data_IF_728362992674
#
_entry.id   IF_728362992674
#
_cell.length_a   1.000
_cell.length_b   1.000
_cell.length_c   1.000
_cell.angle_alpha   90.00
_cell.angle_beta   90.00
_cell.angle_gamma   90.00
#
_symmetry.space_group_name_H-M   'P 1'
#
loop_
_entity.id
_entity.type
_entity.pdbx_description
1 polymer ?
#
# COMPACT_ATOMS: atom_id res chain seq x y z
N UNK A 1 -23.57 18.39 16.63
CA UNK A 1 -23.68 18.06 15.22
C UNK A 1 -22.47 18.28 14.48
N UNK A 2 -21.80 16.60 13.97
CA UNK A 2 -20.62 16.06 13.58
C UNK A 2 -20.44 17.15 12.27
N UNK A 3 -19.79 17.29 11.85
CA UNK A 3 -19.56 17.44 10.46
C UNK A 3 -18.55 16.43 9.69
N UNK A 4 -19.27 16.47 8.77
CA UNK A 4 -19.10 15.55 7.90
C UNK A 4 -17.04 15.14 7.61
N UNK A 5 -16.76 14.50 8.59
CA UNK A 5 -15.50 14.18 8.20
C UNK A 5 -14.78 13.41 6.89
N UNK A 6 -13.96 14.41 5.91
CA UNK A 6 -14.13 13.80 4.59
C UNK A 6 -12.93 12.86 5.07
N UNK A 7 -12.72 11.92 4.47
CA UNK A 7 -11.92 10.59 4.89
C UNK A 7 -10.35 10.80 4.91
N UNK A 8 -10.17 11.81 4.39
CA UNK A 8 -8.08 12.10 4.29
C UNK A 8 -7.81 13.46 5.53
N UNK A 9 -9.20 13.02 6.67
CA UNK A 9 -8.57 14.60 7.31
C UNK A 9 -9.78 13.64 8.94
N UNK A 10 -9.22 12.66 8.96
CA UNK A 10 -9.57 11.67 10.19
C UNK A 10 -9.01 11.31 10.77
N UNK A 11 -8.87 11.32 12.20
CA UNK A 11 -7.61 10.58 13.69
C UNK A 11 -7.58 9.34 13.28
N UNK A 12 -8.70 8.33 12.92
CA UNK A 12 -8.03 7.34 11.84
C UNK A 12 -6.83 7.17 11.33
N UNK A 13 -7.23 7.88 9.94
CA UNK A 13 -6.02 8.35 8.91
C UNK A 13 -4.90 8.83 9.45
N UNK A 14 -4.91 9.68 10.60
CA UNK A 14 -3.53 10.23 11.20
C UNK A 14 -2.80 9.11 11.96
N UNK A 15 -3.54 8.40 12.38
CA UNK A 15 -3.65 7.17 13.52
C UNK A 15 -2.86 5.84 12.54
N UNK A 16 -3.30 5.77 11.25
CA UNK A 16 -2.96 4.76 10.38
C UNK A 16 -1.37 5.28 10.03
N UNK A 17 -1.04 6.58 9.48
CA UNK A 17 0.23 7.08 8.71
C UNK A 17 1.25 7.83 9.34
N UNK A 18 0.76 7.93 10.37
CA UNK A 18 2.24 8.08 11.62
C UNK A 18 2.17 9.81 11.77
N UNK A 19 1.01 10.37 11.12
CA UNK A 19 1.05 11.63 11.45
C UNK A 19 0.86 12.13 12.23
N UNK A 20 1.89 12.64 13.49
CA UNK A 20 1.55 13.12 14.81
C UNK A 20 1.46 14.11 14.84
N UNK A 21 1.55 15.20 13.72
CA UNK A 21 1.02 16.94 13.63
C UNK A 21 -0.25 16.91 13.79
N UNK A 22 -0.61 16.17 12.58
CA UNK A 22 -2.06 16.00 12.16
C UNK A 22 -3.09 15.66 13.01
N UNK A 23 -2.68 14.61 13.86
CA UNK A 23 -3.23 13.83 14.78
C UNK A 23 -3.28 14.86 16.44
N UNK A 24 -2.53 15.66 16.12
CA UNK A 24 -2.40 16.40 17.62
C UNK A 24 -3.66 17.99 17.32
N UNK A 25 -3.70 18.45 15.76
CA UNK A 25 -4.68 19.10 15.89
C UNK A 25 -5.94 18.45 15.64
N UNK A 26 -6.29 17.26 14.95
CA UNK A 26 -6.99 17.04 14.81
C UNK A 26 -8.38 16.92 16.34
N UNK A 27 -7.08 16.32 17.30
CA UNK A 27 -7.59 16.34 19.33
C UNK A 27 -7.54 17.64 19.22
N UNK A 28 -7.11 18.71 19.56
CA UNK A 28 -6.27 19.55 20.37
C UNK A 28 -7.65 21.24 19.75
N UNK A 29 -7.15 20.56 18.19
CA UNK A 29 -8.08 21.74 17.69
C UNK A 29 -9.60 21.48 17.20
N UNK A 30 -9.14 20.69 16.64
CA UNK A 30 -10.77 19.88 15.84
C UNK A 30 -11.75 19.22 16.46
N UNK A 31 -11.49 18.70 17.69
CA UNK A 31 -11.65 18.28 18.88
C UNK A 31 -12.57 17.10 18.69
N UNK A 32 -12.09 15.99 17.95
CA UNK A 32 -12.21 14.54 17.66
C UNK A 32 -12.07 13.97 18.39
N UNK A 33 -13.04 12.84 18.67
CA UNK A 33 -13.02 12.48 19.53
C UNK A 33 -11.36 10.89 19.48
N UNK A 34 -10.72 10.72 20.47
CA UNK A 34 -9.49 9.77 20.14
C UNK A 34 -9.90 8.39 20.61
N UNK A 35 -11.22 8.00 20.95
CA UNK A 35 -11.60 7.07 21.37
C UNK A 35 -12.55 6.13 20.40
N UNK A 36 -13.18 7.34 19.91
CA UNK A 36 -14.22 6.75 18.90
C UNK A 36 -13.96 5.49 17.62
N UNK A 37 -14.61 5.05 17.14
CA UNK A 37 -14.20 3.61 16.26
C UNK A 37 -14.52 4.67 14.98
N UNK A 38 -13.76 4.35 13.85
CA UNK A 38 -14.18 4.74 12.34
C UNK A 38 -15.38 3.40 12.15
N UNK A 39 -15.20 3.67 10.62
CA UNK A 39 -16.64 2.79 9.99
C UNK A 39 -16.35 1.29 9.55
N UNK A 40 -15.16 0.70 10.35
CA UNK A 40 -14.63 -0.26 10.71
C UNK A 40 -14.46 -0.73 11.85
N UNK A 41 -15.42 -0.36 12.75
CA UNK A 41 -15.04 -0.41 14.26
C UNK A 41 -14.04 -0.43 14.69
N UNK A 42 -12.57 0.21 14.60
CA UNK A 42 -11.21 0.06 14.63
C UNK A 42 -11.18 1.42 15.39
N UNK A 43 -9.97 1.44 16.42
CA UNK A 43 -10.01 2.84 17.04
C UNK A 43 -8.68 3.37 16.73
N UNK A 44 -8.71 4.77 16.71
CA UNK A 44 -7.02 5.64 16.32
C UNK A 44 -5.97 4.99 16.78
N UNK A 45 -6.19 4.23 18.40
CA UNK A 45 -4.77 2.92 18.88
C UNK A 45 -5.04 1.79 18.36
N UNK A 46 -5.90 1.52 17.79
CA UNK A 46 -5.64 -0.11 17.68
C UNK A 46 -4.86 0.53 15.56
N UNK A 47 -5.00 1.27 15.11
CA UNK A 47 -4.39 1.57 14.15
C UNK A 47 -2.94 2.25 14.09
N UNK A 48 -2.57 2.84 15.06
CA UNK A 48 -1.00 3.21 15.51
C UNK A 48 -0.90 1.85 16.11
N UNK A 49 -0.93 1.32 16.20
CA UNK A 49 -0.30 0.04 17.04
C UNK A 49 -0.53 -0.69 15.75
N UNK A 50 -1.25 -1.29 14.84
CA UNK A 50 -1.31 -2.12 13.87
C UNK A 50 -0.26 -1.15 12.68
N UNK A 51 -0.37 -0.15 12.83
CA UNK A 51 0.95 0.48 11.20
C UNK A 51 1.89 0.70 12.13
N UNK A 52 2.30 0.91 13.24
CA UNK A 52 3.88 0.58 14.32
C UNK A 52 4.09 2.09 14.53
N UNK A 53 3.47 3.05 14.82
CA UNK A 53 3.53 4.60 15.27
C UNK A 53 3.37 4.66 16.44
N UNK A 54 4.63 4.38 17.29
CA UNK A 54 5.08 4.28 18.98
C UNK A 54 4.71 6.33 19.35
N UNK A 55 4.86 6.95 18.54
CA UNK A 55 5.05 8.53 18.84
C UNK A 55 3.42 8.73 18.90
N UNK A 56 2.40 7.78 17.87
CA UNK A 56 1.07 8.07 18.24
C UNK A 56 0.21 7.28 19.25
N UNK A 57 0.74 6.24 19.63
CA UNK A 57 0.52 5.19 20.73
C UNK A 57 0.60 6.20 21.82
N UNK A 58 1.84 6.72 22.17
CA UNK A 58 2.59 7.58 23.20
C UNK A 58 1.36 8.66 23.80
N UNK A 59 0.59 9.81 22.59
CA UNK A 59 -0.21 10.62 22.65
C UNK A 59 -1.01 9.98 23.17
N UNK A 60 -1.82 9.49 22.58
CA UNK A 60 -3.07 8.64 22.84
C UNK A 60 -3.60 7.94 24.59
N UNK A 61 -2.08 7.00 24.39
CA UNK A 61 -2.36 6.57 25.85
C UNK A 61 -2.16 8.09 26.94
N UNK A 62 -1.50 8.91 26.77
CA UNK A 62 -1.48 10.54 27.92
C UNK A 62 -2.79 10.60 27.89
N UNK A 63 -3.38 10.61 26.59
CA UNK A 63 -4.95 11.23 26.46
C UNK A 63 -5.94 10.18 27.37
N UNK A 64 -6.07 9.01 27.29
CA UNK A 64 -5.77 8.32 27.90
C UNK A 64 -6.24 8.21 29.68
N UNK A 65 -4.86 8.57 30.20
CA UNK A 65 -4.83 8.78 31.46
C UNK A 65 -5.01 10.26 31.75
N UNK A 66 -5.22 11.47 31.19
CA UNK A 66 -5.57 12.26 31.25
C UNK A 66 -6.96 12.28 31.51
N UNK A 67 -7.92 11.58 30.67
CA UNK A 67 -9.59 11.99 30.78
C UNK A 67 -9.81 10.67 32.04
N UNK A 68 -8.85 9.58 32.52
CA UNK A 68 -8.78 8.69 33.20
C UNK A 68 -10.09 7.70 32.84
N UNK A 69 -9.61 7.82 31.23
CA UNK A 69 -10.40 6.41 30.36
C UNK A 69 -9.63 5.05 30.32
N UNK A 70 -10.38 3.78 30.67
CA UNK A 70 -9.84 2.53 30.68
C UNK A 70 -9.40 2.19 29.00
N UNK A 71 -8.50 1.96 28.50
CA UNK A 71 -7.98 0.92 27.32
C UNK A 71 -9.00 -0.16 27.90
N UNK A 72 -9.50 -0.88 26.26
CA UNK A 72 -10.26 -1.97 26.93
C UNK A 72 -9.11 -2.65 26.31
N UNK A 73 -9.69 -4.09 27.17
CA UNK A 73 -8.73 -5.22 27.23
C UNK A 73 -8.65 -5.97 25.59
N UNK A 74 -9.80 -5.33 24.54
CA UNK A 74 -9.88 -6.23 23.23
C UNK A 74 -8.93 -5.10 22.56
N UNK A 75 -8.87 -4.12 22.71
CA UNK A 75 -8.06 -3.48 21.93
C UNK A 75 -6.37 -3.46 22.22
N UNK A 76 -5.91 -4.03 22.79
CA UNK A 76 -4.51 -4.14 23.37
C UNK A 76 -4.32 -5.62 22.76
N UNK A 77 -5.37 -6.37 22.73
CA UNK A 77 -5.39 -7.99 22.49
C UNK A 77 -4.90 -7.85 21.07
N UNK A 78 -6.24 -6.99 19.95
CA UNK A 78 -5.67 -6.84 18.48
C UNK A 78 -4.25 -6.41 18.05
N UNK A 79 -4.24 -5.28 19.01
CA UNK A 79 -2.32 -4.70 19.00
C UNK A 79 -1.29 -5.84 19.09
N UNK A 80 -1.57 -6.91 20.02
CA UNK A 80 -0.55 -8.08 20.84
C UNK A 80 -0.77 -8.77 19.67
N UNK A 81 -1.65 -8.74 18.61
CA UNK A 81 -1.81 -9.79 17.22
C UNK A 81 -1.27 -9.45 16.11
N UNK A 82 -1.06 -8.26 15.97
CA UNK A 82 -1.26 -7.37 14.24
C UNK A 82 0.15 -6.64 14.54
N UNK A 83 1.18 -5.99 15.63
CA UNK A 83 1.12 -5.25 15.73
C UNK A 83 2.51 -5.81 15.06
N UNK A 84 3.19 -5.21 14.15
CA UNK A 84 4.82 -5.58 13.48
C UNK A 84 5.71 -4.45 13.68
N UNK A 85 5.65 -3.56 14.36
CA UNK A 85 6.99 -2.75 14.60
C UNK A 85 7.57 -3.29 16.07
N UNK A 86 9.17 -3.64 16.16
CA UNK A 86 9.21 -5.05 17.39
C UNK A 86 9.12 -4.06 18.52
N UNK A 87 9.62 -2.59 18.31
CA UNK A 87 9.49 -1.82 19.36
C UNK A 87 8.25 -1.72 20.32
N UNK A 88 6.84 -1.86 19.36
CA UNK A 88 6.21 -1.34 19.85
C UNK A 88 5.54 -3.34 20.70
N UNK A 89 6.11 -4.08 19.59
CA UNK A 89 5.58 -5.37 20.19
C UNK A 89 6.19 -5.56 21.81
N UNK A 90 7.68 -5.04 22.24
CA UNK A 90 8.04 -5.09 23.46
C UNK A 90 7.40 -4.81 24.12
N UNK A 91 6.59 -3.47 23.75
CA UNK A 91 5.83 -2.17 24.46
C UNK A 91 4.52 -3.55 25.57
N UNK A 92 3.79 -4.11 24.27
CA UNK A 92 2.82 -4.89 24.17
C UNK A 92 2.55 -6.24 25.12
N UNK A 93 3.81 -6.70 25.24
CA UNK A 93 4.08 -7.53 25.84
C UNK A 93 4.80 -7.03 27.50
N UNK A 94 4.86 -5.76 27.23
CA UNK A 94 5.37 -5.22 28.71
C UNK A 94 6.89 -5.80 29.12
N UNK A 95 7.54 -6.00 28.21
CA UNK A 95 9.32 -5.76 27.88
C UNK A 95 9.78 -4.53 28.24
N UNK A 96 9.08 -3.28 27.89
CA UNK A 96 9.81 -2.51 27.83
C UNK A 96 8.45 -1.25 28.11
N UNK A 97 8.58 0.14 28.10
CA UNK A 97 7.88 1.31 28.53
C UNK A 97 7.42 1.51 26.73
N UNK A 98 6.84 2.67 26.70
CA UNK A 98 6.13 3.33 25.50
C UNK A 98 7.70 4.44 25.11
N UNK A 99 7.95 5.04 26.20
CA UNK A 99 9.24 5.87 26.08
C UNK A 99 10.44 5.34 25.63
N UNK A 100 10.07 4.00 26.03
CA UNK A 100 11.74 3.60 25.34
C UNK A 100 11.32 2.88 23.65
N UNK A 101 10.60 2.75 23.70
CA UNK A 101 9.90 2.22 22.42
C UNK A 101 9.65 3.50 21.65
N UNK A 102 9.55 4.49 21.65
CA UNK A 102 9.40 6.18 21.05
C UNK A 102 10.94 6.33 20.41
N UNK A 103 12.11 6.05 21.77
CA UNK A 103 13.36 6.66 21.62
C UNK A 103 14.03 5.65 20.71
N UNK A 104 13.82 4.46 20.74
CA UNK A 104 14.16 3.40 20.10
C UNK A 104 13.91 3.07 18.69
N UNK A 105 12.77 4.07 18.58
CA UNK A 105 12.27 3.90 17.11
C UNK A 105 12.84 4.67 16.16
N UNK A 106 13.99 4.54 16.05
CA UNK A 106 15.23 5.51 14.60
C UNK A 106 14.35 5.22 13.55
N UNK A 107 12.81 4.63 13.16
CA UNK A 107 12.34 4.80 12.05
C UNK A 107 11.64 6.16 11.75
N UNK A 108 10.61 7.01 12.80
CA UNK A 108 9.85 7.69 13.33
C UNK A 108 10.18 9.11 13.09
N UNK A 109 11.40 9.45 13.23
CA UNK A 109 12.05 10.69 12.74
C UNK A 109 12.84 10.97 11.46
N UNK A 110 12.97 10.06 10.80
CA UNK A 110 13.66 10.16 9.07
C UNK A 110 12.44 10.11 8.28
N UNK A 111 12.09 11.44 8.14
CA UNK A 111 11.47 12.09 6.56
C UNK A 111 12.51 11.58 5.78
N UNK A 112 12.73 10.49 5.47
CA UNK A 112 13.74 10.07 4.55
C UNK A 112 12.50 9.03 4.45
N UNK A 113 12.34 8.71 2.75
CA UNK A 113 11.86 7.63 2.56
C UNK A 113 11.50 6.56 2.77
N UNK A 114 9.83 6.64 3.55
CA UNK A 114 9.38 5.11 3.28
C UNK A 114 10.47 3.97 2.55
N UNK A 115 10.87 2.87 2.76
CA UNK A 115 10.72 2.14 1.65
C UNK A 115 9.95 2.28 0.57
N UNK A 116 10.31 3.18 -0.83
CA UNK A 116 9.52 3.34 -1.43
C UNK A 116 8.14 2.59 -1.61
N UNK A 117 7.02 2.96 -1.36
CA UNK A 117 5.27 2.12 -1.20
C UNK A 117 5.55 0.65 -2.38
N UNK A 118 6.30 1.08 -3.47
CA UNK A 118 6.88 0.30 -4.37
C UNK A 118 7.73 -0.95 -4.29
N UNK A 119 8.50 -1.20 -2.80
CA UNK A 119 9.26 -2.15 -2.11
C UNK A 119 8.56 -2.54 -0.84
N UNK A 120 7.81 -2.36 -0.59
CA UNK A 120 7.22 -2.83 0.59
C UNK A 120 6.28 -4.26 0.46
N UNK A 121 6.68 -5.13 1.59
CA UNK A 121 6.18 -6.44 0.76
C UNK A 121 4.57 -6.46 1.89
N UNK A 122 3.97 -7.46 1.87
CA UNK A 122 2.50 -7.74 2.09
C UNK A 122 2.31 -8.84 3.52
N UNK A 123 1.57 -9.20 3.96
CA UNK A 123 1.77 -10.80 5.17
C UNK A 123 1.98 -11.73 4.71
N UNK A 124 2.70 -12.06 3.16
CA UNK A 124 2.67 -13.31 2.42
C UNK A 124 4.44 -13.20 1.92
N UNK A 125 5.09 -11.74 2.51
CA UNK A 125 6.12 -11.21 1.83
C UNK A 125 5.85 -11.35 0.63
N UNK A 126 5.20 -10.42 -0.17
CA UNK A 126 4.98 -10.52 -2.16
C UNK A 126 5.14 -9.13 -1.86
N UNK A 127 5.99 -8.27 -2.76
CA UNK A 127 5.72 -7.48 -3.53
C UNK A 127 4.73 -6.60 -4.71
N UNK A 128 4.65 -5.22 -4.57
CA UNK A 128 3.72 -5.28 -5.85
C UNK A 128 4.07 -5.56 -7.76
N UNK A 129 5.49 -5.52 -7.20
CA UNK A 129 6.72 -6.15 -8.35
C UNK A 129 6.02 -7.63 -8.82
N UNK A 130 6.19 -8.36 -7.55
CA UNK A 130 5.41 -10.05 -7.72
C UNK A 130 4.25 -9.96 -8.44
N UNK A 131 2.89 -9.15 -8.15
CA UNK A 131 1.73 -9.44 -8.14
C UNK A 131 1.45 -8.92 -9.54
N UNK A 132 2.74 -7.73 -10.14
CA UNK A 132 2.52 -7.21 -11.74
C UNK A 132 3.03 -8.36 -12.18
N UNK A 133 3.90 -9.38 -11.92
CA UNK A 133 4.45 -10.44 -12.84
C UNK A 133 3.46 -11.61 -12.65
N UNK A 134 2.74 -12.02 -11.56
CA UNK A 134 1.67 -12.66 -11.79
C UNK A 134 0.67 -12.80 -12.92
N UNK A 135 0.38 -11.37 -12.64
CA UNK A 135 -1.10 -10.63 -13.19
C UNK A 135 -0.40 -10.86 -15.11
N UNK A 136 0.73 -10.86 -15.43
CA UNK A 136 1.21 -10.35 -16.53
C UNK A 136 1.00 -8.87 -17.04
N UNK A 137 1.09 -8.20 -16.01
CA UNK A 137 1.44 -6.50 -16.43
C UNK A 137 2.45 -6.03 -17.05
N UNK A 138 2.84 -6.15 -18.34
CA UNK A 138 3.93 -5.81 -18.79
C UNK A 138 4.93 -4.03 -18.11
N UNK A 139 3.76 -3.05 -18.41
CA UNK A 139 3.74 -2.16 -18.39
C UNK A 139 3.82 -1.21 -16.47
N UNK A 140 3.63 -2.22 -16.05
CA UNK A 140 3.21 -2.34 -14.36
C UNK A 140 5.11 -2.95 -13.75
N UNK A 141 5.18 -3.92 -14.36
CA UNK A 141 6.36 -4.85 -14.39
C UNK A 141 7.79 -3.67 -14.81
N UNK A 142 7.69 -3.20 -15.90
CA UNK A 142 8.76 -2.09 -16.72
C UNK A 142 8.84 -1.00 -15.67
N UNK A 143 7.82 -0.32 -14.88
CA UNK A 143 8.12 0.53 -14.21
C UNK A 143 9.11 0.24 -13.12
N UNK A 144 7.94 -1.04 -12.28
CA UNK A 144 8.08 -1.73 -11.20
C UNK A 144 9.89 -1.38 -10.77
N UNK A 145 10.20 -2.43 -12.36
CA UNK A 145 11.66 -3.06 -11.83
C UNK A 145 12.93 -2.01 -12.27
N UNK A 146 12.65 -0.43 -13.22
CA UNK A 146 13.19 0.44 -12.77
C UNK A 146 13.42 1.06 -11.08
N UNK A 147 11.99 1.44 -11.17
CA UNK A 147 12.42 1.76 -9.75
C UNK A 147 13.02 0.89 -8.65
N UNK A 148 12.99 -0.18 -8.47
CA UNK A 148 13.97 -1.57 -7.27
C UNK A 148 15.27 -1.06 -7.32
N UNK A 149 15.42 -1.14 -9.09
CA UNK A 149 17.05 -0.84 -9.49
C UNK A 149 17.37 0.06 -8.38
N UNK A 150 16.57 1.43 -8.46
CA UNK A 150 17.09 2.31 -7.78
C UNK A 150 16.93 2.53 -6.34
N UNK A 151 16.37 1.51 -5.56
CA UNK A 151 16.38 1.64 -3.92
C UNK A 151 16.74 0.05 -3.11
N UNK A 152 16.66 -0.80 -4.61
CA UNK A 152 17.79 -2.04 -3.92
C UNK A 152 18.94 -2.50 -4.15
N UNK A 153 19.74 -2.98 -2.95
CA UNK A 153 20.62 -3.78 -3.75
C UNK A 153 21.05 -5.01 -4.26
N UNK A 154 21.80 -4.94 -5.14
CA UNK A 154 21.85 -6.35 -5.95
C UNK A 154 21.85 -7.69 -5.65
N UNK A 155 21.85 -7.60 -4.53
CA UNK A 155 21.42 -8.79 -3.90
C UNK A 155 20.19 -9.17 -3.92
N UNK A 156 19.43 -8.22 -2.66
CA UNK A 156 18.02 -8.16 -2.37
C UNK A 156 17.22 -8.11 -3.96
N UNK A 157 17.66 -7.43 -5.03
CA UNK A 157 16.73 -6.99 -6.34
C UNK A 157 17.10 -8.58 -6.95
N UNK A 158 18.08 -9.51 -7.32
CA UNK A 158 18.08 -10.46 -7.63
C UNK A 158 17.39 -12.07 -7.33
N UNK A 159 17.15 -11.76 -5.75
CA UNK A 159 16.14 -13.04 -5.32
C UNK A 159 14.96 -12.63 -5.59
N UNK A 160 14.18 -11.34 -5.39
CA UNK A 160 12.84 -10.76 -6.08
C UNK A 160 12.90 -11.04 -7.45
N UNK A 161 13.58 -11.00 -8.21
CA UNK A 161 13.82 -11.04 -9.94
C UNK A 161 13.40 -12.69 -10.06
N UNK A 162 14.29 -13.04 -9.08
CA UNK A 162 14.21 -14.63 -9.54
C UNK A 162 12.47 -15.23 -8.84
N UNK A 163 12.18 -14.81 -7.91
CA UNK A 163 10.55 -15.01 -7.48
C UNK A 163 9.85 -14.67 -8.82
N UNK A 164 9.94 -13.63 -8.94
CA UNK A 164 9.34 -12.94 -10.34
C UNK A 164 9.33 -13.72 -11.14
N UNK A 165 10.72 -14.26 -11.94
CA UNK A 165 10.45 -15.14 -12.99
C UNK A 165 10.27 -16.71 -12.96
N UNK A 166 10.01 -17.33 -11.58
CA UNK A 166 8.81 -18.48 -11.48
C UNK A 166 7.80 -18.49 -11.17
N UNK A 167 7.37 -17.21 -11.46
CA UNK A 167 5.63 -16.87 -11.34
C UNK A 167 5.24 -16.27 -12.59
N UNK A 168 6.07 -15.82 -12.95
CA UNK A 168 5.57 -15.04 -14.71
C UNK A 168 5.71 -15.81 -15.45
N UNK A 169 4.50 -16.48 -16.09
CA UNK A 169 3.57 -17.00 -17.52
C UNK A 169 4.23 -16.36 -19.42
N UNK A 170 4.21 -14.99 -19.08
CA UNK A 170 4.31 -13.58 -20.64
C UNK A 170 6.07 -14.08 -20.31
N UNK A 171 6.26 -14.27 -21.61
CA UNK A 171 7.88 -14.35 -21.88
C UNK A 171 8.09 -12.41 -22.63
N UNK A 172 7.36 -11.47 -21.96
CA UNK A 172 7.40 -10.19 -21.91
C UNK A 172 7.85 -9.95 -20.98
N UNK A 173 6.85 -10.39 -19.76
CA UNK A 173 7.53 -9.90 -18.29
C UNK A 173 8.61 -10.73 -17.87
N UNK A 174 9.21 -12.03 -18.19
CA UNK A 174 10.49 -12.42 -18.44
C UNK A 174 11.61 -11.39 -19.29
N UNK A 175 11.13 -11.32 -20.01
CA UNK A 175 12.34 -10.53 -20.35
C UNK A 175 12.74 -8.98 -20.23
N UNK A 176 11.23 -8.68 -19.42
CA UNK A 176 11.83 -7.53 -18.87
C UNK A 176 12.04 -7.16 -17.26
N UNK A 177 12.17 -8.30 -16.78
CA UNK A 177 12.69 -8.88 -15.63
C UNK A 177 14.14 -9.46 -15.72
N UNK A 178 14.39 -9.68 -16.63
CA UNK A 178 16.01 -10.38 -17.39
C UNK A 178 16.73 -9.05 -17.82
N UNK A 179 16.16 -7.88 -18.34
CA UNK A 179 16.49 -6.82 -18.64
C UNK A 179 16.48 -7.23 -20.33
N UNK A 180 16.39 -8.26 -21.26
CA UNK A 180 16.02 -7.78 -22.54
C UNK A 180 15.32 -7.14 -23.27
N UNK A 181 14.45 -6.91 -22.84
CA UNK A 181 12.90 -5.83 -23.34
C UNK A 181 12.92 -4.72 -22.32
N UNK A 182 12.67 -3.59 -22.73
CA UNK A 182 12.16 -2.61 -22.26
C UNK A 182 11.09 -1.77 -22.25
N UNK A 183 10.49 -0.76 -21.54
CA UNK A 183 9.15 -0.03 -21.72
C UNK A 183 8.81 0.20 -23.31
N UNK A 184 9.85 0.53 -23.54
CA UNK A 184 9.81 1.01 -25.09
C UNK A 184 9.55 0.02 -26.24
N UNK A 185 10.03 -0.78 -26.05
CA UNK A 185 9.80 -2.61 -26.38
C UNK A 185 8.17 -2.81 -26.43
N UNK A 186 8.24 -2.86 -25.47
CA UNK A 186 6.59 -3.00 -24.97
C UNK A 186 5.33 -2.02 -25.90
N UNK A 187 5.83 -0.71 -25.76
CA UNK A 187 4.93 0.27 -26.59
C UNK A 187 5.17 -0.07 -27.76
N UNK A 188 6.22 0.31 -28.31
CA UNK A 188 6.24 -0.24 -29.80
C UNK A 188 5.29 -1.43 -30.23
N UNK A 189 5.20 -2.21 -29.44
CA UNK A 189 4.63 -3.61 -29.42
C UNK A 189 3.58 -3.59 -29.56
N UNK A 190 2.77 -2.94 -28.41
CA UNK A 190 1.21 -2.12 -28.22
C UNK A 190 0.30 -1.56 -29.53
N UNK A 191 1.78 -0.70 -29.89
CA UNK A 191 1.31 0.16 -31.20
C UNK A 191 1.29 -0.30 -32.43
N UNK A 192 2.02 -0.98 -32.49
CA UNK A 192 1.67 -2.37 -33.65
C UNK A 192 0.49 -3.58 -33.80
N UNK A 193 -0.01 -3.59 -32.75
CA UNK A 193 -1.15 -4.26 -32.49
C UNK A 193 -2.18 -3.64 -32.73
N UNK A 194 -2.00 -2.27 -32.07
CA UNK A 194 -3.25 -0.83 -32.40
C UNK A 194 -3.44 -0.99 -34.22
N UNK A 195 -2.42 -0.70 -34.27
CA UNK A 195 -1.86 -0.55 -36.17
C UNK A 195 -2.83 -1.67 -36.81
N UNK A 196 -2.58 -2.72 -36.54
CA UNK A 196 -3.04 -4.13 -37.05
C UNK A 196 -4.31 -4.52 -37.04
N UNK A 197 -4.91 -4.01 -35.38
CA UNK A 197 -6.17 -4.14 -35.30
C UNK A 197 -6.88 -3.38 -36.02
N UNK A 198 -6.81 -1.84 -35.99
CA UNK A 198 -7.28 -1.11 -37.43
C UNK A 198 -7.19 -1.32 -38.27
N UNK A 199 -5.89 -1.74 -39.28
CA UNK A 199 -6.05 -2.49 -40.56
C UNK A 199 -7.27 -3.91 -40.60
N UNK A 200 -7.30 -4.45 -39.60
CA UNK A 200 -8.04 -5.71 -39.92
C UNK A 200 -9.89 -5.46 -39.98
N UNK A 201 -9.88 -4.06 -39.18
CA UNK A 201 -11.66 -3.78 -39.12
C UNK A 201 -11.70 -3.15 -40.26
N UNK A 202 -10.68 -2.25 -40.95
CA UNK A 202 -11.07 -1.80 -42.24
C UNK A 202 -11.01 -2.66 -43.35
N UNK A 203 -10.95 -3.66 -43.08
CA UNK A 203 -10.45 -5.14 -44.39
C UNK A 203 -12.06 -5.76 -44.19
N UNK A 204 -13.30 -5.79 -43.25
CA UNK A 204 -14.17 -6.43 -42.83
C UNK A 204 -14.96 -6.10 -44.21
N UNK A 205 -15.76 -6.78 -45.09
CA UNK A 205 -16.60 -6.96 -46.11
C UNK A 205 -17.85 -5.86 -45.55
N UNK A 206 -18.33 -5.22 -45.74
CA UNK A 206 -19.67 -4.51 -45.65
C UNK A 206 -20.43 -5.32 -46.36
N UNK A 207 -21.29 -6.57 -45.45
CA UNK A 207 -22.31 -7.17 -45.61
C UNK A 207 -23.01 -6.26 -45.89
N UNK A 208 -23.43 -6.48 -47.83
CA UNK A 208 -24.84 -5.55 -48.42
C UNK A 208 -25.55 -6.15 -47.76
N UNK A 209 -26.72 -5.44 -46.95
CA UNK A 209 -28.30 -5.40 -47.18
C UNK A 209 -28.86 -5.87 -48.14
N UNK A 210 -28.99 -7.09 -48.89
CA UNK A 210 -29.45 -7.64 -49.61
C UNK A 210 -30.57 -8.91 -49.11
N UNK A 211 -32.11 -7.72 -48.52
CA UNK A 211 -32.96 -8.50 -47.80
C UNK A 211 -34.47 -7.25 -48.05
N UNK A 212 -34.42 -7.14 -49.20
CA UNK A 212 -35.55 -5.65 -49.81
C UNK A 212 -35.83 -5.79 -51.14
N UNK A 213 -36.25 -7.21 -51.55
CA UNK A 213 -37.27 -7.03 -53.14
C UNK A 213 -38.06 -8.40 -53.52
N UNK A 214 -39.09 -8.26 -52.89
CA UNK A 214 -39.98 -9.28 -53.09
C UNK A 214 -41.27 -8.79 -53.05
N UNK A 215 -42.12 -7.92 -53.42
CA UNK A 215 -43.42 -7.54 -52.99
C UNK A 215 -44.08 -7.45 -54.19
N UNK A 216 -44.54 -8.50 -55.11
CA UNK A 216 -45.58 -8.08 -55.94
C UNK A 216 -46.27 -9.91 -57.00
#
# INVERSE_FOLDING_TARGET
MSLPTSPVRSLSYAAKSGDLALARILIEEDGQNFHEHDAFNVTPFQHACLHGHPQIVQLLLTLYARDKMTLHALELEVCKRGCFNPELRKYLKGEQTIGEAVANDTEGTTIQATPSLVTRRDNDHRTALYYACTHNHSIAVAFLVSEFKSYWTTTELVAEIDECRAVATSSDVRGLLDGTLTLKHIMAAISAAKKQKALNVKALPKTTSALQQHAS
#
